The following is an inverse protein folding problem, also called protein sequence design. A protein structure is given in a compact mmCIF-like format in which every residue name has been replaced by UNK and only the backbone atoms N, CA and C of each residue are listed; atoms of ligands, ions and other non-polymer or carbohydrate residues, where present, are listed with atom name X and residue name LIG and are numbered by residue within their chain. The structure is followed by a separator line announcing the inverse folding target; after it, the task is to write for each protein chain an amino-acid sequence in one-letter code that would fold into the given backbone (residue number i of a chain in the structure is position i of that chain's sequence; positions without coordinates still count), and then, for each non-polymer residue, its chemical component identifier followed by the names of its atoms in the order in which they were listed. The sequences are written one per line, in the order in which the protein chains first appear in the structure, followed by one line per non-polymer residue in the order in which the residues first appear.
data_IF_141541736640
#
_entry.id   IF_141541736640
#
_cell.length_a   1.000
_cell.length_b   1.000
_cell.length_c   1.000
_cell.angle_alpha   90.00
_cell.angle_beta   90.00
_cell.angle_gamma   90.00
#
_symmetry.space_group_name_H-M   'P 1'
#
loop_
_entity.id
_entity.type
_entity.pdbx_description
1 polymer ?
#
# COMPACT_ATOMS: atom_id res chain seq x y z
N UNK A 1 6.00 -7.33 25.00
CA UNK A 1 5.68 -7.12 23.38
C UNK A 1 4.57 -6.34 22.96
N UNK A 2 5.14 -5.30 22.01
CA UNK A 2 4.42 -4.15 21.73
C UNK A 2 3.45 -4.86 19.87
N UNK A 3 2.51 -5.04 20.46
CA UNK A 3 1.50 -5.37 18.87
C UNK A 3 1.49 -4.66 18.44
N UNK A 4 2.02 -4.45 17.14
CA UNK A 4 1.55 -3.71 16.19
C UNK A 4 0.77 -3.85 15.75
N UNK A 5 -0.47 -3.06 15.18
CA UNK A 5 -1.56 -3.40 14.51
C UNK A 5 -1.53 -2.64 13.52
N UNK A 6 -0.85 -1.39 13.23
CA UNK A 6 -1.17 -0.17 12.53
C UNK A 6 -0.11 -0.21 11.41
N UNK A 7 -0.63 0.21 9.85
CA UNK A 7 0.11 0.45 8.71
C UNK A 7 0.49 1.90 8.65
N UNK A 8 1.98 2.81 8.72
CA UNK A 8 1.60 4.05 8.59
C UNK A 8 1.91 4.20 7.10
N UNK A 9 0.90 4.36 6.11
CA UNK A 9 1.16 5.04 5.02
C UNK A 9 1.30 6.30 4.63
N UNK A 10 3.29 6.80 4.41
CA UNK A 10 3.57 7.93 5.04
C UNK A 10 3.48 8.72 3.35
N UNK A 11 2.84 9.64 3.73
CA UNK A 11 3.33 10.74 2.17
C UNK A 11 4.67 11.12 1.79
N UNK A 12 5.00 10.96 0.41
CA UNK A 12 6.61 11.37 -0.14
C UNK A 12 6.67 12.43 0.03
N UNK A 13 7.33 13.09 0.76
CA UNK A 13 7.75 14.35 0.67
C UNK A 13 7.44 15.46 2.12
N UNK A 14 8.64 16.52 2.48
CA UNK A 14 8.41 17.25 3.33
C UNK A 14 7.13 18.05 3.82
N UNK A 15 5.88 17.75 4.67
CA UNK A 15 5.04 18.59 4.29
C UNK A 15 3.75 18.10 3.27
N UNK A 16 3.91 16.88 2.55
CA UNK A 16 3.22 16.17 1.61
C UNK A 16 2.15 15.73 2.68
N UNK A 17 0.63 16.55 2.18
CA UNK A 17 -0.61 15.85 2.99
C UNK A 17 -0.52 14.51 2.74
N UNK A 18 -1.49 13.83 4.07
CA UNK A 18 -1.84 12.12 3.86
C UNK A 18 -2.56 12.25 2.74
N UNK A 19 -2.57 10.99 1.70
CA UNK A 19 -3.05 10.79 0.81
C UNK A 19 -4.32 9.68 1.19
N UNK A 20 -5.97 9.97 0.41
CA UNK A 20 -6.70 8.84 0.92
C UNK A 20 -6.35 7.33 0.15
N UNK A 21 -6.43 6.69 0.96
CA UNK A 21 -6.39 5.40 0.45
C UNK A 21 -7.76 4.46 -0.28
N UNK A 22 -7.30 4.16 -1.41
CA UNK A 22 -8.70 3.56 -2.02
C UNK A 22 -8.71 2.42 -2.54
N UNK A 23 -7.30 1.65 -1.92
CA UNK A 23 -7.60 0.30 -2.59
C UNK A 23 -6.84 -0.45 -1.41
N UNK A 24 -7.43 -1.87 -1.21
CA UNK A 24 -6.41 -2.81 -0.43
C UNK A 24 -6.62 -4.06 -0.74
N UNK A 25 -5.37 -4.75 -1.12
CA UNK A 25 -5.62 -6.46 -1.69
C UNK A 25 -4.60 -7.26 -1.77
N UNK A 26 -5.37 -8.67 -0.80
CA UNK A 26 -4.47 -9.52 -0.42
C UNK A 26 -3.21 -9.71 -1.36
N UNK A 27 -2.08 -10.32 -1.33
CA UNK A 27 -1.70 -10.62 -2.54
C UNK A 27 -1.70 -12.14 -2.33
N UNK A 28 -2.54 -12.60 -3.91
CA UNK A 28 -2.76 -14.03 -4.00
C UNK A 28 -1.56 -15.35 -3.77
N UNK A 29 -1.76 -16.24 -3.25
CA UNK A 29 -0.77 -17.35 -3.03
C UNK A 29 0.37 -17.32 -1.87
N UNK A 30 0.74 -16.21 -1.30
CA UNK A 30 1.34 -16.25 -0.35
C UNK A 30 1.45 -17.77 0.40
N UNK A 31 2.71 -18.41 0.91
CA UNK A 31 3.01 -19.03 2.21
C UNK A 31 2.32 -18.18 3.47
N UNK A 32 1.86 -19.50 4.35
CA UNK A 32 1.70 -18.87 5.57
C UNK A 32 2.44 -18.05 6.71
N UNK A 33 2.08 -16.65 7.13
CA UNK A 33 3.16 -16.08 7.32
C UNK A 33 4.15 -15.05 6.99
N UNK A 34 3.70 -15.05 5.02
CA UNK A 34 4.44 -14.19 4.23
C UNK A 34 3.39 -13.48 3.55
N UNK A 35 2.29 -12.89 3.91
CA UNK A 35 1.13 -12.40 3.56
C UNK A 35 1.92 -10.89 3.33
N UNK A 36 1.51 -10.35 2.25
CA UNK A 36 1.81 -8.71 1.70
C UNK A 36 0.12 -8.69 1.37
N UNK A 37 0.40 -7.35 1.26
CA UNK A 37 -0.92 -6.33 1.06
C UNK A 37 -0.55 -5.03 0.20
N UNK A 38 -1.29 -5.09 -1.08
CA UNK A 38 -1.60 -3.80 -1.97
C UNK A 38 -2.41 -2.94 -1.42
N UNK A 39 -1.35 -1.63 -1.42
CA UNK A 39 -2.52 -0.51 -0.76
C UNK A 39 -2.10 0.88 -2.32
N UNK A 40 -3.26 1.09 -2.54
CA UNK A 40 -3.29 2.33 -3.23
C UNK A 40 -3.67 3.19 -3.09
N UNK A 41 -3.23 3.86 -3.35
CA UNK A 41 -3.05 5.42 -2.60
C UNK A 41 -4.17 6.74 -3.71
N UNK A 42 -4.60 7.29 -3.73
CA UNK A 42 -5.97 8.39 -4.57
C UNK A 42 -4.48 9.38 -5.47
N UNK A 43 -3.50 9.55 -5.14
CA UNK A 43 -1.88 9.91 -5.42
C UNK A 43 -1.35 9.51 -6.09
N UNK A 44 -1.56 8.32 -7.08
CA UNK A 44 -1.53 7.25 -8.28
C UNK A 44 -0.28 6.36 -7.56
N UNK A 45 0.03 5.87 -6.19
CA UNK A 45 1.02 5.53 -5.66
C UNK A 45 0.13 4.23 -5.58
N UNK A 46 1.16 2.93 -5.86
CA UNK A 46 0.66 1.78 -5.45
C UNK A 46 1.90 1.35 -4.45
N UNK A 47 1.47 0.58 -3.36
CA UNK A 47 2.80 -0.01 -2.46
C UNK A 47 2.76 -1.72 -1.53
N UNK A 48 3.32 -1.91 -1.91
CA UNK A 48 3.35 -3.51 -1.28
C UNK A 48 3.69 -3.72 0.19
N UNK A 49 3.51 -3.63 1.04
CA UNK A 49 3.84 -3.89 2.44
C UNK A 49 3.67 -5.55 2.67
N UNK A 50 4.57 -6.22 3.43
CA UNK A 50 5.02 -6.97 3.98
C UNK A 50 3.94 -7.40 5.73
N UNK A 51 3.19 -8.29 5.73
CA UNK A 51 2.42 -8.26 6.93
C UNK A 51 3.53 -8.89 8.03
N UNK A 52 4.08 -9.25 7.91
CA UNK A 52 5.05 -10.02 9.15
C UNK A 52 6.11 -9.13 10.03
N UNK A 53 6.37 -7.86 9.06
CA UNK A 53 7.33 -7.12 9.73
C UNK A 53 6.55 -5.53 9.56
N UNK A 54 5.67 -5.30 8.55
CA UNK A 54 4.73 -4.15 7.95
C UNK A 54 5.74 -3.05 7.44
N UNK A 55 6.95 -3.73 7.07
CA UNK A 55 7.90 -3.41 5.45
C UNK A 55 7.10 -2.75 4.86
N UNK A 56 7.70 -1.97 3.90
CA UNK A 56 7.20 -1.30 2.69
C UNK A 56 8.45 -2.16 2.07
N UNK A 57 7.95 -3.17 0.82
CA UNK A 57 8.74 -3.77 0.18
C UNK A 57 9.14 -3.55 -1.26
N UNK A 58 8.13 -2.65 -1.55
CA UNK A 58 8.04 -1.90 -3.29
C UNK A 58 7.25 -0.97 -3.62
N UNK A 59 7.63 0.05 -4.49
CA UNK A 59 6.93 0.91 -4.41
C UNK A 59 6.32 0.89 -6.11
N UNK A 60 5.35 0.38 -6.93
CA UNK A 60 5.18 1.05 -7.48
C UNK A 60 4.29 2.25 -8.29
N UNK A 61 4.62 2.51 -9.51
CA UNK A 61 4.14 4.10 -9.93
C UNK A 61 3.08 3.23 -10.87
N UNK A 62 2.10 3.75 -10.01
CA UNK A 62 0.59 3.84 -10.48
C UNK A 62 0.44 4.70 -11.90
N UNK A 63 -0.68 3.99 -12.31
CA UNK A 63 -1.41 5.08 -13.42
C UNK A 63 -1.47 6.36 -13.20
N UNK A 64 -0.84 7.38 -13.93
CA UNK A 64 -1.44 8.90 -13.99
C UNK A 64 -2.83 9.01 -14.25
N UNK A 65 -3.83 9.14 -13.23
CA UNK A 65 -5.20 9.68 -13.90
C UNK A 65 -5.13 10.62 -13.41
N UNK A 66 -5.74 11.59 -14.15
CA UNK A 66 -6.85 12.55 -14.29
C UNK A 66 -7.95 12.63 -12.82
N UNK A 67 -8.43 11.57 -12.81
CA UNK A 67 -9.49 11.28 -12.25
C UNK A 67 -9.40 10.72 -10.60
N UNK A 68 -9.44 11.86 -9.13
CA UNK A 68 -8.79 11.34 -7.86
C UNK A 68 -9.21 10.02 -7.81
N UNK A 69 -9.14 8.34 -8.14
CA UNK A 69 -9.65 7.34 -7.71
C UNK A 69 -8.87 6.19 -8.41
N UNK A 70 -7.78 5.63 -7.76
CA UNK A 70 -7.29 4.30 -8.69
C UNK A 70 -7.45 3.41 -7.62
N UNK A 71 -7.63 2.20 -8.31
CA UNK A 71 -7.33 0.72 -7.63
C UNK A 71 -6.84 -0.03 -8.01
N UNK A 72 -5.58 -0.69 -7.72
CA UNK A 72 -5.02 -1.76 -8.15
C UNK A 72 -5.32 -3.12 -7.87
N UNK A 73 -5.28 -4.30 -8.35
CA UNK A 73 -5.22 -5.51 -8.18
C UNK A 73 -4.05 -6.56 -8.81
N UNK A 74 -4.21 -7.54 -7.99
CA UNK A 74 -3.17 -8.54 -8.94
C UNK A 74 -3.93 -9.30 -9.88
N UNK A 75 -3.50 -10.06 -10.64
CA UNK A 75 -4.13 -10.92 -11.91
C UNK A 75 -3.51 -11.88 -12.20
#
# INVERSE_FOLDING_TARGET
MKYNTQIHVKASGRGAKAKKITGIEPMPGTPPGEEKLLITSNDSRIRLYNMRDKSLECKFKGLENTSSQIRASFR
#
